data_IF_898888166939
#
_entry.id   IF_898888166939
#
_cell.length_a   1.000
_cell.length_b   1.000
_cell.length_c   1.000
_cell.angle_alpha   90.00
_cell.angle_beta   90.00
_cell.angle_gamma   90.00
#
_symmetry.space_group_name_H-M   'P 1'
#
loop_
_entity.id
_entity.type
_entity.pdbx_description
1 polymer ?
#
# COMPACT_ATOMS: atom_id res chain seq x y z
N UNK A 1 -7.92 49.67 -35.00
CA UNK A 1 -6.33 49.44 -34.82
C UNK A 1 -6.15 47.82 -36.08
N UNK A 2 -4.75 47.69 -36.44
CA UNK A 2 -4.68 46.41 -37.29
C UNK A 2 -4.08 45.63 -36.18
N UNK A 3 -4.83 44.09 -36.00
CA UNK A 3 -4.36 43.29 -34.97
C UNK A 3 -3.05 42.45 -35.99
N UNK A 4 -2.03 42.22 -34.65
CA UNK A 4 -0.43 42.30 -34.93
C UNK A 4 -0.50 40.55 -35.05
N UNK A 5 0.28 40.45 -36.08
CA UNK A 5 0.64 38.96 -36.63
C UNK A 5 1.68 38.01 -35.41
N UNK A 6 1.69 38.84 -35.07
CA UNK A 6 2.15 38.02 -33.26
C UNK A 6 1.71 37.11 -33.03
N UNK A 7 0.05 37.26 -32.54
CA UNK A 7 -0.89 36.38 -31.76
C UNK A 7 -1.17 35.52 -32.65
N UNK A 8 -1.07 35.60 -34.04
CA UNK A 8 -1.60 34.52 -35.02
C UNK A 8 -0.78 33.48 -34.99
N UNK A 9 0.34 33.85 -34.92
CA UNK A 9 1.99 32.90 -34.88
C UNK A 9 1.49 31.93 -33.76
N UNK A 10 1.26 32.07 -32.34
CA UNK A 10 1.04 31.32 -31.07
C UNK A 10 -0.19 30.35 -31.33
N UNK A 11 -0.92 30.58 -31.92
CA UNK A 11 -2.44 29.87 -32.27
C UNK A 11 -1.99 28.85 -33.44
N UNK A 12 -0.41 28.68 -33.82
CA UNK A 12 -0.08 27.80 -34.80
C UNK A 12 0.90 26.81 -34.59
N UNK A 13 0.87 26.83 -33.28
CA UNK A 13 2.39 25.50 -32.30
C UNK A 13 1.37 24.73 -32.55
N UNK A 14 1.42 23.49 -32.84
CA UNK A 14 0.85 22.43 -32.88
C UNK A 14 0.68 22.18 -31.30
N UNK A 15 0.08 21.59 -30.56
CA UNK A 15 -0.23 21.27 -29.25
C UNK A 15 1.35 20.01 -28.77
N UNK A 16 1.91 20.14 -27.94
CA UNK A 16 3.13 19.15 -27.47
C UNK A 16 2.46 18.14 -27.03
N UNK A 17 1.96 17.18 -27.51
CA UNK A 17 1.46 15.83 -26.72
C UNK A 17 2.17 15.71 -25.71
N UNK A 18 1.69 15.81 -24.26
CA UNK A 18 2.04 15.60 -22.89
C UNK A 18 2.07 14.05 -22.58
N UNK A 19 3.10 13.49 -23.72
CA UNK A 19 2.68 11.85 -22.86
C UNK A 19 3.62 11.51 -21.71
N UNK A 20 2.12 11.31 -20.94
CA UNK A 20 2.88 10.93 -19.28
C UNK A 20 1.93 10.00 -18.68
N UNK A 21 2.86 8.92 -18.05
CA UNK A 21 2.42 8.03 -18.02
C UNK A 21 1.72 8.11 -16.43
N UNK A 22 0.33 7.77 -15.97
CA UNK A 22 -0.24 8.26 -14.58
C UNK A 22 -0.12 7.18 -13.73
N UNK A 23 -0.05 7.58 -12.34
CA UNK A 23 -0.27 6.63 -11.71
C UNK A 23 -1.34 6.40 -10.96
N UNK A 24 -2.17 5.17 -11.53
CA UNK A 24 -3.59 4.95 -10.37
C UNK A 24 -3.80 4.12 -8.84
N UNK A 25 -4.34 3.43 -8.82
CA UNK A 25 -4.98 3.04 -7.36
C UNK A 25 -3.91 2.12 -7.02
N UNK A 26 -3.32 1.81 -5.40
CA UNK A 26 -2.86 1.09 -4.89
C UNK A 26 -3.53 0.04 -4.21
N UNK A 27 -3.65 -0.91 -4.93
CA UNK A 27 -4.21 -2.68 -4.17
C UNK A 27 -3.38 -3.01 -3.37
N UNK A 28 -3.42 -3.02 -2.10
CA UNK A 28 -2.87 -3.76 -1.17
C UNK A 28 -3.01 -5.12 -1.12
N UNK A 29 -2.30 -6.60 -0.95
CA UNK A 29 -2.76 -7.65 -1.14
C UNK A 29 -1.67 -8.46 0.13
N UNK A 30 -1.63 -8.10 0.76
CA UNK A 30 -0.69 -8.66 2.39
C UNK A 30 -1.30 -7.78 3.20
N UNK A 31 -1.24 -9.06 4.23
CA UNK A 31 -1.99 -8.41 5.86
C UNK A 31 -0.70 -7.92 6.58
N UNK A 32 -1.34 -8.00 8.01
CA UNK A 32 -0.68 -6.96 9.08
C UNK A 32 0.07 -7.70 9.57
N UNK A 33 1.83 -8.05 9.63
CA UNK A 33 2.98 -9.46 9.96
C UNK A 33 3.36 -9.80 8.74
N UNK A 34 2.71 -9.74 7.43
CA UNK A 34 3.41 -9.92 6.25
C UNK A 34 4.43 -9.31 5.94
N UNK A 35 5.39 -9.39 4.79
CA UNK A 35 5.83 -9.01 4.07
C UNK A 35 4.53 -8.14 3.03
N UNK A 36 5.14 -6.59 2.65
CA UNK A 36 3.86 -6.14 2.03
C UNK A 36 4.18 -6.08 0.68
N UNK A 37 3.07 -7.17 -0.16
CA UNK A 37 2.81 -7.02 -1.08
C UNK A 37 1.92 -5.79 -1.56
N UNK A 38 2.01 -5.38 -2.68
CA UNK A 38 1.01 -4.15 -3.04
C UNK A 38 0.72 -4.45 -4.69
N UNK A 39 0.29 -3.72 -5.29
CA UNK A 39 0.03 -3.11 -6.89
C UNK A 39 -0.84 -1.62 -7.07
N UNK A 40 -0.10 -1.29 -8.03
CA UNK A 40 -0.50 0.03 -8.90
C UNK A 40 -0.49 0.01 -10.26
N UNK A 41 -1.60 0.35 -10.49
CA UNK A 41 -2.17 0.27 -12.12
C UNK A 41 -1.37 1.48 -12.82
N UNK A 42 -0.81 1.36 -14.09
CA UNK A 42 0.08 2.17 -14.52
C UNK A 42 -0.49 2.52 -15.94
N UNK A 43 -1.10 3.43 -16.13
CA UNK A 43 -1.72 4.41 -16.85
C UNK A 43 -1.04 4.86 -18.51
N UNK A 44 -0.76 4.20 -19.20
CA UNK A 44 0.07 4.59 -20.46
C UNK A 44 -0.40 4.99 -21.63
N UNK A 45 0.30 5.72 -21.79
CA UNK A 45 -0.32 6.43 -23.51
C UNK A 45 0.58 5.02 -24.64
N UNK A 46 -0.26 5.01 -25.45
CA UNK A 46 -0.26 4.03 -26.73
C UNK A 46 0.92 4.23 -27.46
N UNK A 47 2.35 3.75 -27.36
CA UNK A 47 3.55 4.57 -27.62
C UNK A 47 4.67 4.27 -26.73
N UNK A 48 4.33 4.92 -25.67
CA UNK A 48 5.31 4.64 -24.25
C UNK A 48 6.15 3.44 -24.22
N UNK A 49 7.16 3.52 -24.18
CA UNK A 49 8.39 2.20 -23.18
C UNK A 49 8.39 2.61 -22.10
N UNK A 50 7.48 1.93 -21.37
CA UNK A 50 7.73 1.63 -19.26
C UNK A 50 8.82 0.64 -18.80
N UNK A 51 9.38 0.83 -18.57
CA UNK A 51 10.91 -0.07 -17.92
C UNK A 51 10.48 -0.07 -16.26
N UNK A 52 10.91 -0.73 -15.42
CA UNK A 52 10.62 -1.03 -14.25
C UNK A 52 11.64 0.18 -13.44
N UNK A 53 12.33 0.48 -14.17
CA UNK A 53 13.63 1.76 -13.60
C UNK A 53 13.02 3.29 -13.63
N UNK A 54 12.12 3.15 -14.26
CA UNK A 54 11.47 4.53 -14.72
C UNK A 54 10.44 4.72 -12.98
N UNK A 55 10.58 3.69 -12.26
CA UNK A 55 9.85 4.07 -10.97
C UNK A 55 10.47 3.84 -9.77
N UNK A 56 10.04 4.51 -8.59
CA UNK A 56 11.56 4.68 -7.29
C UNK A 56 10.34 4.74 -6.25
N UNK A 57 11.06 4.67 -5.34
CA UNK A 57 10.46 4.59 -3.74
C UNK A 57 11.28 5.94 -3.11
N UNK A 58 10.50 7.44 -2.74
CA UNK A 58 11.21 7.96 -2.08
C UNK A 58 10.87 7.77 -0.40
N UNK A 59 11.85 8.91 0.32
CA UNK A 59 11.80 9.16 1.60
C UNK A 59 10.55 10.61 1.73
N UNK A 60 9.43 11.10 2.46
CA UNK A 60 8.83 11.36 2.97
C UNK A 60 9.49 11.84 4.65
N UNK A 61 9.84 13.67 4.18
CA UNK A 61 10.09 14.12 4.71
C UNK A 61 8.75 14.55 6.13
N UNK A 62 9.07 14.39 7.42
CA UNK A 62 8.18 14.84 8.26
C UNK A 62 6.91 14.13 7.89
N UNK A 63 6.40 12.84 7.83
CA UNK A 63 5.34 12.11 7.85
C UNK A 63 4.97 11.65 8.99
N UNK A 64 3.59 12.24 9.11
CA UNK A 64 3.09 11.61 10.66
C UNK A 64 2.81 9.76 10.90
N UNK A 65 3.13 9.08 9.76
CA UNK A 65 3.05 8.07 9.56
C UNK A 65 4.49 7.02 8.80
N UNK A 66 4.78 5.76 9.67
CA UNK A 66 5.80 5.35 8.73
C UNK A 66 6.08 5.02 7.35
N UNK A 67 7.41 5.41 7.08
CA UNK A 67 7.68 5.68 5.63
C UNK A 67 8.40 4.75 4.75
N UNK A 68 7.52 4.25 3.92
CA UNK A 68 7.87 2.57 2.89
C UNK A 68 9.29 2.93 2.23
N UNK A 69 10.14 3.26 2.49
CA UNK A 69 11.22 3.84 1.44
C UNK A 69 11.98 2.50 1.03
N UNK A 70 11.90 1.12 0.99
CA UNK A 70 12.71 -0.09 0.62
C UNK A 70 11.85 -1.02 0.21
N UNK A 71 11.83 -1.16 -1.14
CA UNK A 71 10.79 -2.46 -1.93
C UNK A 71 11.47 -2.38 -2.52
N UNK A 72 10.94 -3.89 -3.56
CA UNK A 72 11.09 -4.38 -5.11
C UNK A 72 10.23 -4.02 -5.58
N UNK A 73 10.25 -3.45 -6.79
CA UNK A 73 9.24 -2.79 -7.72
C UNK A 73 9.56 -3.71 -8.96
N UNK A 74 8.45 -4.50 -9.33
CA UNK A 74 8.44 -5.24 -10.61
C UNK A 74 7.38 -4.62 -11.71
N UNK A 75 7.91 -3.69 -12.67
CA UNK A 75 6.54 -3.81 -13.91
C UNK A 75 6.33 -5.10 -14.77
N UNK A 76 4.78 -5.36 -14.14
CA UNK A 76 4.13 -6.54 -15.21
C UNK A 76 2.98 -5.89 -16.21
N UNK A 77 3.14 -6.64 -16.99
CA UNK A 77 2.04 -6.46 -17.96
C UNK A 77 1.16 -7.20 -18.15
N UNK A 78 -0.36 -6.74 -17.82
CA UNK A 78 -1.62 -8.07 -18.06
C UNK A 78 -2.84 -7.46 -19.03
N UNK A 79 -2.97 -8.50 -19.92
CA UNK A 79 -4.31 -8.16 -20.85
C UNK A 79 -4.18 -7.04 -21.02
N UNK A 80 -2.95 -6.36 -21.45
CA UNK A 80 -2.37 -4.54 -21.84
C UNK A 80 -2.50 -3.85 -21.00
N UNK A 81 -2.87 -4.11 -19.43
CA UNK A 81 -2.80 -2.89 -18.47
C UNK A 81 -1.13 -3.16 -18.21
N UNK A 82 -0.40 -1.69 -18.22
CA UNK A 82 0.73 -1.96 -16.92
C UNK A 82 0.49 -2.29 -15.40
N UNK A 83 1.05 -2.66 -15.04
CA UNK A 83 0.89 -3.05 -13.14
C UNK A 83 2.34 -3.06 -12.66
N UNK A 84 2.85 -2.00 -11.67
CA UNK A 84 3.73 -1.59 -10.96
C UNK A 84 3.38 -2.42 -9.25
N UNK A 85 3.88 -3.62 -9.66
CA UNK A 85 3.92 -5.10 -8.11
C UNK A 85 5.08 -4.49 -7.39
N UNK A 86 4.66 -3.95 -6.00
CA UNK A 86 5.28 -3.85 -4.87
C UNK A 86 5.63 -4.78 -4.12
N UNK A 87 7.28 -5.33 -3.88
CA UNK A 87 7.10 -5.91 -3.15
C UNK A 87 8.47 -5.47 -1.72
N UNK A 88 8.31 -5.52 -0.22
CA UNK A 88 8.89 -4.97 0.47
C UNK A 88 9.68 -6.20 1.03
N UNK A 89 10.92 -6.09 1.48
CA UNK A 89 11.40 -7.12 1.96
C UNK A 89 11.58 -7.56 3.72
N UNK A 90 10.80 -6.50 4.21
CA UNK A 90 10.63 -6.75 6.01
C UNK A 90 9.16 -6.74 6.14
N UNK A 91 8.52 -7.78 7.03
CA UNK A 91 7.48 -7.71 7.90
C UNK A 91 6.61 -6.34 8.03
N UNK A 92 5.50 -6.00 7.44
CA UNK A 92 4.93 -4.42 7.96
C UNK A 92 3.69 -5.24 8.99
N UNK A 93 4.06 -4.71 9.93
CA UNK A 93 3.70 -5.17 11.26
C UNK A 93 2.24 -3.28 11.49
N UNK A 94 2.99 -2.50 11.02
CA UNK A 94 1.67 -1.19 10.98
C UNK A 94 0.33 -0.42 10.51
N UNK A 95 -0.76 -0.97 10.69
CA UNK A 95 -2.14 -0.79 10.66
C UNK A 95 -1.65 0.12 9.23
N UNK A 96 -1.24 1.05 9.24
CA UNK A 96 -1.16 2.84 8.51
C UNK A 96 0.12 3.04 8.34
N UNK A 97 0.74 2.94 6.95
CA UNK A 97 1.48 3.40 6.17
C UNK A 97 1.52 4.32 5.14
N UNK A 98 2.72 5.12 5.04
CA UNK A 98 2.95 6.04 3.55
C UNK A 98 3.97 5.08 2.92
N UNK A 99 3.54 5.43 1.73
CA UNK A 99 4.69 5.14 0.61
C UNK A 99 4.69 5.98 -0.99
N UNK A 100 5.40 6.64 -1.07
CA UNK A 100 5.68 7.56 -2.05
C UNK A 100 6.54 6.89 -3.41
N UNK A 101 5.48 7.12 -4.38
CA UNK A 101 6.02 6.44 -5.53
C UNK A 101 6.27 7.83 -6.69
N UNK A 102 7.43 7.84 -6.84
CA UNK A 102 7.65 8.59 -8.08
C UNK A 102 7.76 7.96 -9.28
N UNK A 103 7.50 8.31 -10.86
CA UNK A 103 7.95 7.64 -11.99
C UNK A 103 8.62 9.26 -12.38
N UNK A 104 9.53 8.78 -13.45
CA UNK A 104 10.64 9.42 -14.27
C UNK A 104 10.87 9.59 -15.57
N UNK A 105 9.90 8.21 -16.08
CA UNK A 105 10.42 8.17 -17.53
C UNK A 105 9.15 9.15 -18.62
N UNK A 106 9.51 10.74 -18.15
CA UNK A 106 8.88 11.46 -19.62
C UNK A 106 8.72 12.79 -18.57
N UNK A 107 7.47 13.52 -18.26
CA UNK A 107 6.93 14.62 -16.86
C UNK A 107 7.50 13.33 -15.69
N UNK A 108 7.76 13.93 -15.00
CA UNK A 108 7.62 13.70 -13.65
C UNK A 108 6.48 13.43 -12.59
N UNK A 109 6.00 12.69 -12.32
CA UNK A 109 4.87 12.72 -11.48
C UNK A 109 5.41 11.62 -10.11
N UNK A 110 5.06 12.29 -9.02
CA UNK A 110 5.01 11.45 -7.69
C UNK A 110 3.82 11.42 -7.14
N UNK A 111 3.40 10.52 -6.47
CA UNK A 111 1.91 10.18 -5.68
C UNK A 111 2.56 8.79 -4.26
N UNK A 112 1.82 10.34 -3.37
CA UNK A 112 2.23 9.11 -2.18
C UNK A 112 0.69 8.50 -1.93
N UNK A 113 0.92 7.26 -1.22
CA UNK A 113 -0.31 6.56 -1.14
C UNK A 113 -0.29 6.09 0.62
N UNK A 114 -1.90 6.12 0.87
CA UNK A 114 -1.58 5.31 2.08
C UNK A 114 -1.69 3.88 1.93
N UNK A 115 -0.56 3.05 2.60
CA UNK A 115 -0.70 1.93 2.89
C UNK A 115 -1.72 1.24 3.83
N UNK A 116 -2.54 0.29 3.89
CA UNK A 116 -3.20 -0.05 5.10
C UNK A 116 -3.87 -1.79 4.67
N UNK A 117 -2.52 -2.78 5.54
CA UNK A 117 -2.54 -4.18 5.43
C UNK A 117 -3.83 -4.62 5.82
N UNK A 118 -4.47 -6.00 5.27
CA UNK A 118 -5.39 -6.86 5.91
C UNK A 118 -4.83 -7.12 7.01
N UNK A 119 -6.33 -7.05 8.15
CA UNK A 119 -6.45 -7.46 9.53
C UNK A 119 -5.47 -8.89 9.36
N UNK A 120 -4.98 -9.11 10.69
CA UNK A 120 -4.98 -10.73 10.86
C UNK A 120 -5.82 -11.61 10.95
N UNK A 121 -5.77 -12.93 10.42
CA UNK A 121 -7.07 -14.07 10.71
C UNK A 121 -6.96 -13.80 12.14
N UNK A 122 -8.24 -13.42 12.59
CA UNK A 122 -8.51 -13.63 14.27
C UNK A 122 -9.32 -15.23 14.35
N UNK A 123 -8.93 -16.18 13.27
CA UNK A 123 -9.67 -17.18 13.44
C UNK A 123 -8.56 -18.09 14.02
N UNK A 124 -8.61 -18.01 15.32
CA UNK A 124 -8.21 -18.88 16.63
C UNK A 124 -9.02 -19.19 17.59
N UNK A 125 -9.16 -20.46 17.11
CA UNK A 125 -10.35 -21.47 18.26
C UNK A 125 -11.54 -20.84 18.62
N UNK A 126 -12.42 -20.66 17.64
CA UNK A 126 -13.60 -21.62 18.15
C UNK A 126 -13.25 -22.61 17.00
N UNK A 127 -13.02 -24.23 17.08
CA UNK A 127 -12.34 -25.28 16.93
C UNK A 127 -12.78 -26.02 17.87
N UNK A 128 -14.43 -26.04 17.40
CA UNK A 128 -15.56 -26.95 18.12
C UNK A 128 -14.43 -28.60 18.15
N UNK A 129 -14.83 -29.56 19.02
CA UNK A 129 -13.65 -30.48 19.13
C UNK A 129 -14.50 -31.78 18.42
N UNK A 130 -13.48 -31.59 17.28
CA UNK A 130 -13.98 -32.45 15.88
C UNK A 130 -13.89 -33.87 16.75
N UNK A 131 -14.82 -35.29 16.62
CA UNK A 131 -14.62 -36.37 17.08
C UNK A 131 -13.26 -37.33 16.66
N UNK A 132 -12.58 -36.78 17.52
CA UNK A 132 -11.43 -38.16 16.88
C UNK A 132 -11.33 -39.32 16.23
N UNK A 133 -10.99 -39.21 14.84
CA UNK A 133 -11.17 -41.01 14.02
C UNK A 133 -10.05 -41.71 15.16
N UNK A 134 -10.67 -42.89 14.82
CA UNK A 134 -10.38 -44.06 16.00
C UNK A 134 -8.62 -44.56 15.09
N UNK A 135 -7.54 -45.21 15.98
CA UNK A 135 -6.18 -45.21 15.71
C UNK A 135 -6.37 -46.42 14.94
N UNK A 136 -6.31 -46.61 13.02
CA UNK A 136 -5.91 -48.00 13.09
C UNK A 136 -4.13 -48.16 13.17
N UNK A 137 -4.37 -49.51 14.38
CA UNK A 137 -2.86 -50.14 14.28
C UNK A 137 -2.07 -50.37 12.82
N UNK A 138 -0.53 -49.80 13.23
CA UNK A 138 0.51 -49.99 12.00
C UNK A 138 0.67 -51.71 11.51
N UNK A 139 1.50 -52.20 10.48
CA UNK A 139 1.76 -53.58 10.46
C UNK A 139 2.76 -53.39 11.05
N UNK A 140 3.74 -54.63 11.25
CA UNK A 140 4.54 -54.99 12.10
C UNK A 140 6.37 -54.83 11.17
N UNK A 141 7.24 -54.30 12.36
CA UNK A 141 8.43 -54.26 11.20
C UNK A 141 9.04 -55.41 10.99
N UNK A 142 9.83 -55.30 9.83
CA UNK A 142 10.87 -56.38 9.62
C UNK A 142 11.98 -55.85 9.53
N UNK A 143 13.46 -56.69 10.55
CA UNK A 143 14.71 -56.70 11.14
C UNK A 143 15.75 -56.19 9.61
N UNK A 144 16.37 -55.16 9.96
CA UNK A 144 17.57 -54.98 9.36
C UNK A 144 18.53 -56.11 8.90
N UNK A 145 19.34 -56.33 7.96
CA UNK A 145 20.24 -57.34 7.97
C UNK A 145 22.01 -56.31 8.14
N UNK A 146 23.03 -57.13 8.78
CA UNK A 146 24.32 -56.43 9.57
C UNK A 146 25.22 -56.49 8.21
N UNK A 147 25.63 -54.77 7.68
CA UNK A 147 27.03 -55.30 6.87
C UNK A 147 28.13 -55.70 7.74
N UNK A 148 28.86 -56.40 6.49
CA UNK A 148 30.10 -56.99 6.96
C UNK A 148 31.13 -56.46 7.06
N UNK A 149 32.66 -57.15 7.65
CA UNK A 149 33.51 -56.07 8.23
C UNK A 149 34.50 -56.66 6.47
N UNK A 150 35.48 -55.31 6.60
CA UNK A 150 37.30 -55.38 6.24
C UNK A 150 37.42 -56.58 5.38
N UNK A 151 38.21 -56.23 3.92
CA UNK A 151 39.39 -56.75 3.38
C UNK A 151 40.67 -56.37 3.09
N UNK A 152 41.60 -56.57 4.24
CA UNK A 152 42.91 -55.24 4.35
C UNK A 152 43.93 -56.44 3.45
N UNK A 153 45.45 -55.69 3.34
CA UNK A 153 46.70 -55.81 3.34
C UNK A 153 47.43 -54.78 3.27
N UNK A 154 48.18 -54.74 3.87
CA UNK A 154 49.51 -53.77 4.05
C UNK A 154 50.92 -53.48 3.06
N UNK A 155 51.97 -52.52 3.15
CA UNK A 155 52.85 -52.66 3.12
C UNK A 155 53.93 -51.74 4.14
N UNK A 156 55.05 -51.84 4.78
CA UNK A 156 55.52 -50.87 5.47
C UNK A 156 57.32 -51.48 5.44
N UNK A 157 58.52 -50.90 5.74
CA UNK A 157 58.24 -49.87 6.99
C UNK A 157 59.25 -48.66 5.65
N UNK A 158 60.00 -47.83 5.74
CA UNK A 158 60.77 -47.36 7.06
C UNK A 158 61.69 -45.62 6.65
N UNK A 159 61.88 -44.85 7.75
CA UNK A 159 62.73 -45.23 9.25
C UNK A 159 63.02 -43.63 9.50
N UNK A 160 63.72 -44.24 10.59
CA UNK A 160 64.88 -43.12 11.75
C UNK A 160 64.08 -42.04 12.79
N UNK A 161 65.05 -41.53 13.14
CA UNK A 161 65.34 -40.86 14.47
C UNK A 161 64.02 -40.88 15.68
N UNK A 162 64.43 -41.41 16.77
CA UNK A 162 63.93 -41.36 18.24
C UNK A 162 63.83 -40.11 19.27
N UNK A 163 62.99 -40.06 20.06
CA UNK A 163 62.41 -38.61 20.92
C UNK A 163 62.83 -38.34 22.06
N UNK A 164 62.58 -37.29 22.85
CA UNK A 164 62.76 -36.92 24.00
C UNK A 164 61.65 -36.93 25.42
N UNK A 165 61.28 -37.18 26.03
CA UNK A 165 60.64 -37.70 27.21
C UNK A 165 59.57 -36.59 27.22
N UNK A 166 58.63 -37.23 28.33
CA UNK A 166 57.43 -36.56 29.19
C UNK A 166 57.98 -36.64 30.78
N UNK A 167 57.45 -35.54 31.10
CA UNK A 167 56.89 -36.32 32.08
C UNK A 167 55.48 -35.95 32.55
N UNK A 168 54.30 -36.62 33.14
CA UNK A 168 53.46 -36.25 34.04
C UNK A 168 53.32 -36.36 35.39
N UNK A 169 52.34 -36.04 35.91
CA UNK A 169 50.69 -35.30 35.95
C UNK A 169 50.60 -33.98 36.91
N UNK A 170 49.42 -33.20 36.97
CA UNK A 170 48.90 -32.38 38.23
C UNK A 170 47.51 -32.25 37.77
N UNK A 171 46.53 -32.31 38.77
CA UNK A 171 45.04 -32.45 38.74
C UNK A 171 44.47 -31.15 39.53
N UNK A 172 43.68 -30.63 39.10
CA UNK A 172 42.56 -29.65 39.95
C UNK A 172 43.11 -27.93 39.91
N UNK A 173 42.18 -26.70 39.50
CA UNK A 173 40.95 -27.25 39.79
C UNK A 173 40.05 -25.89 38.67
N UNK A 174 38.62 -26.40 38.71
CA UNK A 174 37.65 -25.60 37.71
C UNK A 174 37.38 -24.50 38.40
N UNK A 175 37.72 -23.21 37.66
CA UNK A 175 36.35 -22.20 38.49
C UNK A 175 35.25 -21.78 37.64
N UNK A 176 34.18 -21.48 38.56
CA UNK A 176 33.04 -21.37 37.97
C UNK A 176 32.62 -20.34 36.89
N UNK A 177 32.44 -20.84 35.61
CA UNK A 177 32.33 -19.42 34.58
C UNK A 177 30.82 -18.98 35.21
N UNK A 178 30.07 -17.91 35.51
CA UNK A 178 29.08 -17.42 35.88
C UNK A 178 28.24 -17.16 34.38
N UNK A 179 27.85 -18.51 33.43
CA UNK A 179 27.02 -17.72 32.57
C UNK A 179 25.42 -17.45 32.64
N UNK A 180 25.40 -15.87 33.07
CA UNK A 180 24.05 -15.48 33.60
C UNK A 180 22.99 -15.72 32.08
N UNK A 181 22.76 -16.53 32.18
CA UNK A 181 21.50 -16.73 30.98
C UNK A 181 19.95 -15.92 31.26
N UNK A 182 19.79 -14.82 30.32
CA UNK A 182 19.33 -14.32 30.61
C UNK A 182 17.10 -15.00 29.96
N UNK A 183 16.70 -15.63 31.55
CA UNK A 183 16.08 -17.04 30.93
C UNK A 183 14.81 -15.98 30.89
N UNK A 184 14.18 -15.21 29.77
CA UNK A 184 13.05 -15.34 29.49
C UNK A 184 11.74 -16.37 29.46
N UNK A 185 11.18 -16.27 30.93
CA UNK A 185 10.50 -16.80 31.04
C UNK A 185 8.68 -16.35 30.23
N UNK A 186 8.67 -17.19 28.72
CA UNK A 186 7.45 -16.87 28.25
C UNK A 186 6.09 -16.97 29.21
N UNK A 187 5.55 -15.82 29.46
CA UNK A 187 4.05 -16.19 30.36
C UNK A 187 3.33 -16.93 29.82
N UNK A 188 3.21 -18.30 29.94
CA UNK A 188 2.15 -19.21 30.04
C UNK A 188 0.62 -18.40 30.32
N UNK A 189 -0.14 -18.45 29.18
CA UNK A 189 -1.36 -18.22 29.35
C UNK A 189 -2.40 -18.40 30.61
N UNK A 190 -2.80 -17.68 31.46
CA UNK A 190 -3.45 -18.18 32.89
C UNK A 190 -5.23 -18.71 32.42
N UNK A 191 -5.39 -19.58 32.02
CA UNK A 191 -6.47 -20.21 31.62
C UNK A 191 -6.45 -21.46 33.22
N UNK A 192 -7.74 -20.92 34.19
CA UNK A 192 -8.24 -20.85 35.61
C UNK A 192 -7.09 -20.95 36.11
N UNK A 193 -6.33 -19.40 36.66
CA UNK A 193 -6.07 -18.71 37.75
C UNK A 193 -7.59 -18.89 38.77
N UNK A 194 -7.81 -19.51 40.38
CA UNK A 194 -8.37 -18.89 41.23
C UNK A 194 -7.24 -17.72 41.54
N UNK A 195 -7.92 -16.76 40.77
CA UNK A 195 -7.58 -14.76 40.42
C UNK A 195 -7.97 -14.31 42.27
N UNK A 196 -7.44 -14.99 43.49
CA UNK A 196 -7.56 -13.83 44.70
C UNK A 196 -6.74 -12.88 44.47
N UNK A 197 -7.03 -11.92 43.77
CA UNK A 197 -5.62 -10.59 43.71
C UNK A 197 -5.73 -10.25 44.98
N UNK A 198 -4.12 -9.26 45.02
CA UNK A 198 -3.90 -8.66 46.38
C UNK A 198 -4.65 -7.88 46.22
N UNK A 199 -5.37 -7.47 47.49
CA UNK A 199 -6.93 -6.37 47.52
C UNK A 199 -6.16 -5.33 46.73
N UNK A 200 -5.15 -4.94 46.95
CA UNK A 200 -4.66 -3.51 46.83
C UNK A 200 -4.43 -3.37 45.70
N UNK A 201 -4.55 -4.35 44.74
CA UNK A 201 -4.28 -4.46 43.26
C UNK A 201 -5.98 -3.92 42.07
N UNK A 202 -6.50 -4.76 42.97
CA UNK A 202 -7.73 -4.64 42.73
C UNK A 202 -8.41 -3.13 42.96
N UNK A 203 -8.01 -2.84 43.99
CA UNK A 203 -8.73 -1.40 44.95
C UNK A 203 -8.00 -0.45 43.68
N UNK A 204 -6.39 -0.50 43.27
CA UNK A 204 -6.24 0.38 42.41
C UNK A 204 -6.49 0.66 40.92
N UNK A 205 -6.73 -0.63 40.41
CA UNK A 205 -7.79 -0.70 39.20
C UNK A 205 -8.90 -0.25 39.36
N UNK A 206 -9.60 -0.47 40.34
CA UNK A 206 -11.05 0.23 40.11
C UNK A 206 -10.80 1.89 40.52
N UNK A 207 -9.63 1.99 41.38
CA UNK A 207 -9.65 3.63 41.09
C UNK A 207 -9.49 3.98 39.93
N UNK A 208 -8.83 3.23 38.86
CA UNK A 208 -7.90 3.65 37.49
C UNK A 208 -9.22 3.64 36.55
N UNK A 209 -10.45 2.76 37.05
CA UNK A 209 -11.61 2.96 36.29
C UNK A 209 -12.33 3.49 36.53
N UNK A 210 -12.60 3.93 37.64
CA UNK A 210 -13.70 5.50 38.41
C UNK A 210 -12.90 6.39 37.78
N UNK A 211 -11.75 7.07 37.78
CA UNK A 211 -10.67 7.96 36.64
C UNK A 211 -10.93 7.95 35.21
N UNK A 212 -11.23 6.56 34.47
CA UNK A 212 -11.56 6.71 33.02
C UNK A 212 -13.25 6.38 33.14
N UNK A 213 -14.03 6.23 33.70
CA UNK A 213 -15.46 6.69 33.64
C UNK A 213 -15.93 8.17 33.62
N UNK A 214 -15.01 8.69 34.98
CA UNK A 214 -15.28 10.23 35.08
C UNK A 214 -14.53 11.19 33.92
N UNK A 215 -13.71 10.67 33.15
CA UNK A 215 -12.99 10.93 32.06
C UNK A 215 -13.91 11.18 30.68
N UNK A 216 -14.62 9.87 30.65
CA UNK A 216 -15.84 9.62 29.43
C UNK A 216 -17.04 10.43 29.81
N UNK A 217 -17.35 10.65 31.37
CA UNK A 217 -18.41 12.08 31.29
C UNK A 217 -18.18 13.05 31.03
N UNK A 218 -17.14 13.71 31.18
CA UNK A 218 -16.58 14.78 30.90
C UNK A 218 -16.13 15.11 29.64
N UNK A 219 -15.87 14.28 28.87
CA UNK A 219 -16.07 14.17 27.23
C UNK A 219 -16.89 14.65 26.12
N UNK A 220 -18.33 13.45 27.02
CA UNK A 220 -19.92 13.28 26.65
C UNK A 220 -20.59 14.72 26.98
N UNK A 221 -19.97 15.37 28.21
CA UNK A 221 -20.68 16.84 28.10
C UNK A 221 -19.54 18.08 26.98
N UNK A 222 -18.38 17.86 27.23
CA UNK A 222 -17.52 18.81 26.11
C UNK A 222 -18.08 18.43 24.01
N UNK A 223 -19.05 17.55 24.42
CA UNK A 223 -19.09 17.43 22.69
C UNK A 223 -20.86 18.25 22.52
N UNK A 224 -21.47 17.68 23.85
CA UNK A 224 -22.98 18.03 24.09
C UNK A 224 -23.31 19.64 23.98
N UNK A 225 -21.47 20.16 24.74
CA UNK A 225 -21.67 22.04 24.38
C UNK A 225 -21.23 22.31 23.32
N UNK A 226 -20.14 21.67 22.26
CA UNK A 226 -20.04 21.60 20.75
C UNK A 226 -21.08 21.08 19.76
N UNK A 227 -21.97 20.90 20.13
CA UNK A 227 -23.32 20.36 19.15
C UNK A 227 -24.25 21.39 19.33
N UNK A 228 -24.32 22.00 20.56
CA UNK A 228 -25.50 23.05 20.71
C UNK A 228 -25.06 24.51 20.32
N UNK A 229 -23.51 24.73 20.51
CA UNK A 229 -22.88 25.99 19.81
C UNK A 229 -23.33 25.69 18.11
N UNK A 230 -23.08 24.88 17.62
CA UNK A 230 -22.68 24.37 16.00
C UNK A 230 -24.56 24.77 15.54
N UNK A 231 -25.43 24.31 16.38
CA UNK A 231 -26.80 24.22 15.98
C UNK A 231 -27.24 25.84 15.83
N UNK A 232 -26.62 26.58 16.66
CA UNK A 232 -26.30 28.31 16.78
C UNK A 232 -25.96 28.71 14.93
N UNK A 233 -24.86 27.89 14.71
CA UNK A 233 -23.82 28.21 13.68
C UNK A 233 -24.38 27.99 12.33
N UNK A 234 -25.50 27.05 12.64
CA UNK A 234 -26.68 26.49 11.23
C UNK A 234 -27.32 27.46 11.08
N UNK A 235 -28.30 28.39 11.91
CA UNK A 235 -28.98 29.12 12.23
C UNK A 235 -28.67 30.53 11.40
N UNK A 236 -27.75 30.72 12.03
CA UNK A 236 -27.14 31.91 11.24
C UNK A 236 -27.14 32.20 9.97
N UNK A 237 -26.15 30.58 9.46
CA UNK A 237 -25.96 30.74 8.24
C UNK A 237 -27.33 30.57 6.96
N UNK A 238 -28.30 30.22 7.63
CA UNK A 238 -29.19 30.11 6.69
C UNK A 238 -30.45 31.36 6.66
N UNK A 239 -30.20 31.95 7.92
CA UNK A 239 -30.38 33.79 7.74
C UNK A 239 -29.59 33.94 6.26
N UNK A 240 -28.62 34.06 6.81
CA UNK A 240 -27.44 34.43 5.79
C UNK A 240 -27.51 34.08 4.15
N UNK A 241 -28.23 33.20 4.18
CA UNK A 241 -28.10 32.83 2.69
C UNK A 241 -29.64 33.35 2.00
N UNK A 242 -30.88 33.35 3.03
CA UNK A 242 -32.15 34.12 2.60
C UNK A 242 -32.17 35.36 2.30
N UNK A 243 -31.00 36.07 3.10
CA UNK A 243 -30.27 37.78 2.89
C UNK A 243 -30.02 37.80 1.34
N UNK A 244 -29.06 36.73 1.39
CA UNK A 244 -28.31 36.53 -0.49
C UNK A 244 -29.14 36.31 -1.39
N UNK A 245 -30.20 35.89 -1.03
CA UNK A 245 -31.35 35.12 -2.30
C UNK A 245 -32.28 36.96 -2.54
N UNK A 246 -32.19 37.17 -1.28
CA UNK A 246 -33.07 38.33 -1.28
C UNK A 246 -32.21 39.77 -1.94
N UNK A 247 -30.99 39.70 -1.73
CA UNK A 247 -30.10 41.11 -2.02
C UNK A 247 -29.96 40.74 -3.57
N UNK A 248 -29.94 39.57 -4.27
CA UNK A 248 -30.15 39.05 -5.51
C UNK A 248 -30.77 38.80 -6.32
N UNK A 249 -32.13 39.02 -5.85
CA UNK A 249 -33.31 39.21 -6.13
C UNK A 249 -33.94 41.13 -6.19
N UNK A 250 -33.19 41.86 -5.50
CA UNK A 250 -33.16 42.99 -5.45
C UNK A 250 -32.82 43.98 -6.15
N UNK A 251 -31.28 43.69 -6.16
CA UNK A 251 -29.94 44.30 -7.16
C UNK A 251 -29.72 43.02 -7.99
N UNK A 252 -29.96 42.83 -8.70
CA UNK A 252 -29.86 41.82 -10.06
C UNK A 252 -28.73 42.53 -10.94
N UNK A 253 -27.95 42.12 -11.18
CA UNK A 253 -25.72 42.34 -11.35
C UNK A 253 -25.86 43.66 -12.43
N UNK A 254 -25.82 44.19 -12.02
CA UNK A 254 -26.40 45.42 -12.94
C UNK A 254 -25.34 45.27 -14.25
N UNK A 255 -25.13 45.69 -15.27
CA UNK A 255 -25.00 44.87 -16.75
C UNK A 255 -23.67 46.16 -16.82
N UNK A 256 -22.84 45.75 -16.60
CA UNK A 256 -21.63 45.85 -16.76
C UNK A 256 -21.46 46.56 -18.36
N UNK A 257 -20.26 47.71 -18.90
CA UNK A 257 -20.90 47.74 -20.17
C UNK A 257 -20.34 47.08 -20.91
N UNK A 258 -20.97 46.58 -21.98
CA UNK A 258 -21.34 45.37 -23.05
C UNK A 258 -20.19 45.23 -23.61
N UNK A 259 -19.49 44.00 -23.50
CA UNK A 259 -18.56 44.18 -24.64
C UNK A 259 -18.92 44.23 -25.64
N UNK A 260 -18.30 44.67 -27.00
CA UNK A 260 -18.48 45.05 -28.19
C UNK A 260 -19.41 44.04 -29.05
N UNK A 261 -20.41 43.44 -28.80
CA UNK A 261 -20.88 42.45 -29.69
C UNK A 261 -20.65 42.26 -31.72
N UNK A 262 -19.12 41.45 -31.42
CA UNK A 262 -18.93 40.48 -32.66
C UNK A 262 -19.77 39.50 -32.90
N UNK A 263 -21.33 39.60 -32.26
CA UNK A 263 -22.13 38.16 -32.46
C UNK A 263 -21.73 37.78 -33.29
N UNK A 264 -20.93 36.89 -33.82
CA UNK A 264 -21.36 35.65 -35.00
C UNK A 264 -22.34 34.66 -34.68
N UNK A 265 -23.72 34.91 -35.37
CA UNK A 265 -24.50 34.62 -35.38
C UNK A 265 -25.40 33.30 -34.59
N UNK A 266 -26.33 33.02 -33.45
CA UNK A 266 -26.21 31.66 -33.11
C UNK A 266 -26.56 30.99 -34.15
N UNK A 267 -26.83 30.53 -35.29
CA UNK A 267 -27.30 29.34 -36.12
C UNK A 267 -25.58 29.31 -36.52
N UNK A 268 -24.62 30.36 -36.70
CA UNK A 268 -23.25 29.35 -37.07
C UNK A 268 -22.46 28.95 -35.87
N UNK A 269 -22.76 29.23 -34.50
CA UNK A 269 -22.29 28.58 -33.21
C UNK A 269 -22.83 26.72 -32.97
N UNK A 270 -23.97 27.24 -33.66
CA UNK A 270 -24.94 25.88 -33.58
C UNK A 270 -24.53 25.00 -34.95
N UNK A 271 -24.27 25.49 -36.33
CA UNK A 271 -23.76 24.72 -37.96
C UNK A 271 -22.42 24.39 -36.38
N UNK A 272 -21.31 25.45 -35.93
CA UNK A 272 -20.18 24.95 -35.63
C UNK A 272 -19.95 23.35 -34.43
N UNK A 273 -21.24 23.03 -33.78
CA UNK A 273 -21.34 22.06 -33.18
C UNK A 273 -21.81 20.85 -34.26
N UNK A 274 -22.90 21.00 -35.14
CA UNK A 274 -23.26 20.36 -36.26
C UNK A 274 -21.96 19.45 -36.92
N UNK A 275 -21.29 20.35 -37.58
CA UNK A 275 -19.81 19.97 -38.31
C UNK A 275 -18.78 19.38 -37.14
N UNK A 276 -18.47 19.83 -36.54
CA UNK A 276 -17.68 19.41 -35.48
C UNK A 276 -18.39 18.15 -35.05
N UNK A 277 -19.37 17.70 -34.72
CA UNK A 277 -19.83 16.40 -34.46
C UNK A 277 -20.11 15.36 -35.46
N UNK A 278 -20.32 15.92 -36.91
CA UNK A 278 -20.26 15.64 -38.04
C UNK A 278 -18.73 15.24 -38.55
N UNK A 279 -18.14 16.00 -38.47
CA UNK A 279 -16.14 15.28 -38.76
C UNK A 279 -16.09 14.73 -37.73
N UNK A 280 -16.34 14.90 -36.59
CA UNK A 280 -15.81 14.16 -35.55
C UNK A 280 -16.03 12.26 -35.85
N UNK A 281 -17.82 12.39 -36.04
CA UNK A 281 -18.30 10.87 -36.49
C UNK A 281 -17.40 10.11 -38.17
N UNK A 282 -16.96 11.51 -39.13
CA UNK A 282 -16.78 11.10 -40.49
C UNK A 282 -15.19 10.35 -40.11
N UNK A 283 -14.56 11.24 -39.42
CA UNK A 283 -13.08 11.40 -38.98
C UNK A 283 -12.64 9.85 -37.81
N UNK A 284 -13.55 9.49 -37.32
CA UNK A 284 -13.84 8.17 -36.53
C UNK A 284 -14.08 7.07 -37.40
N UNK A 285 -15.04 6.52 -38.15
CA UNK A 285 -15.27 6.32 -39.66
C UNK A 285 -14.21 6.02 -40.15
N UNK A 286 -13.51 6.98 -40.56
CA UNK A 286 -11.89 6.68 -41.32
C UNK A 286 -11.24 6.08 -40.47
N UNK A 287 -11.24 6.60 -39.21
CA UNK A 287 -10.03 5.50 -38.56
C UNK A 287 -10.38 4.28 -38.42
N UNK A 288 -11.73 3.90 -37.97
CA UNK A 288 -11.40 2.24 -38.05
C UNK A 288 -11.35 1.86 -39.52
N UNK A 289 -12.27 2.36 -40.75
CA UNK A 289 -11.66 2.28 -41.99
C UNK A 289 -10.47 1.95 -42.92
N UNK A 290 -9.09 2.74 -41.98
CA UNK A 290 -7.98 2.38 -42.18
C UNK A 290 -7.34 1.45 -41.22
N UNK A 291 -7.72 1.49 -39.94
CA UNK A 291 -7.10 0.54 -38.93
C UNK A 291 -7.93 -0.93 -39.77
N UNK A 292 -8.75 -1.21 -39.94
CA UNK A 292 -9.38 -2.50 -40.30
C UNK A 292 -8.41 -2.63 -41.86
N UNK A 293 -8.09 -1.63 -42.62
CA UNK A 293 -7.09 -2.18 -44.02
C UNK A 293 -6.05 -2.47 -43.61
N UNK A 294 -5.28 -2.22 -42.39
CA UNK A 294 -4.02 -2.40 -42.15
C UNK A 294 -4.19 -3.37 -41.23
N UNK A 295 -5.06 -4.67 -40.87
CA UNK A 295 -5.31 -5.57 -40.34
C UNK A 295 -5.78 -6.56 -40.99
N UNK A 296 -5.16 -7.25 -42.48
CA UNK A 296 -5.47 -7.97 -43.15
C UNK A 296 -5.32 -9.96 -42.87
N UNK A 297 -5.57 -10.16 -41.44
CA UNK A 297 -5.37 -11.30 -40.42
C UNK A 297 -6.16 -11.80 -39.37
N UNK A 298 -7.30 -11.27 -39.32
CA UNK A 298 -8.24 -12.08 -38.56
C UNK A 298 -9.73 -12.24 -38.48
N UNK A 299 -9.75 -13.44 -39.79
CA UNK A 299 -10.98 -13.73 -40.05
C UNK A 299 -10.36 -15.38 -40.62
N UNK A 300 -10.69 -16.16 -39.55
CA UNK A 300 -10.43 -17.27 -39.80
C UNK A 300 -10.03 -18.33 -38.21
N UNK A 301 -10.85 -18.15 -37.66
CA UNK A 301 -10.90 -19.25 -35.95
C UNK A 301 -11.75 -19.45 -35.28
#
# INVERSE_FOLDING_TARGET
MKPSPLLALCLLLPPLSGTAAGLGELAVLSRIGEPLQAEVGIIATPGENLEAICFSLENVRNADLPVITRARLTLEKHRGSWHLRIAAGTALNEPLATLRLRAGCGVELQRDYIVMPLPPDSRIELAEPAPRPAEIAPPPKQPPAPPRELASKPRNPVENAQPKALPAPAKLTQAPVRTQSDRLVLGSSPMLLDYTLPKAVSDETEERMLRMETSLARLNESLQSLDSALALGVEARTLEQELQLAIALQNPPAAGPLPPEQGEPAWRKWLELIFGTLLGGVLTALALQWLSRFRPGYRDR
#
